data_IF_067925904535
#
_entry.id   IF_067925904535
#
_cell.length_a   1.000
_cell.length_b   1.000
_cell.length_c   1.000
_cell.angle_alpha   90.00
_cell.angle_beta   90.00
_cell.angle_gamma   90.00
#
_symmetry.space_group_name_H-M   'P 1'
#
loop_
_entity.id
_entity.type
_entity.pdbx_description
1 polymer ?
#
# COMPACT_ATOMS: atom_id res chain seq x y z
N UNK A 1 -6.61 11.49 -2.79
CA UNK A 1 -7.96 11.93 -2.82
C UNK A 1 -9.01 11.15 -1.82
N UNK A 2 -9.18 9.90 -2.35
CA UNK A 2 -9.66 9.07 -1.31
C UNK A 2 -9.96 9.15 0.09
N UNK A 3 -8.84 9.36 1.03
CA UNK A 3 -8.63 9.15 2.54
C UNK A 3 -9.38 10.67 2.93
N UNK A 4 -9.06 12.31 2.06
CA UNK A 4 -9.60 13.22 2.21
C UNK A 4 -11.26 13.44 2.02
N UNK A 5 -11.72 12.64 1.56
CA UNK A 5 -13.30 12.18 1.05
C UNK A 5 -13.93 11.49 2.19
N UNK A 6 -12.52 10.31 2.41
CA UNK A 6 -13.46 9.60 3.86
C UNK A 6 -13.46 10.62 4.92
N UNK A 7 -12.44 11.43 5.18
CA UNK A 7 -12.39 12.55 6.11
C UNK A 7 -13.81 12.97 6.28
N UNK A 8 -14.32 14.26 5.12
CA UNK A 8 -15.71 14.88 4.69
C UNK A 8 -16.57 14.00 5.22
N UNK A 9 -16.44 12.84 4.87
CA UNK A 9 -17.81 11.61 5.14
C UNK A 9 -18.11 11.74 6.59
N UNK A 10 -16.63 11.45 7.16
CA UNK A 10 -16.50 10.98 9.10
C UNK A 10 -16.66 12.52 9.74
N UNK A 11 -16.22 13.45 8.96
CA UNK A 11 -16.16 14.92 10.00
C UNK A 11 -18.04 15.41 10.33
N UNK A 12 -18.79 14.86 8.79
CA UNK A 12 -20.15 15.07 9.01
C UNK A 12 -20.78 14.55 9.65
N UNK A 13 -20.58 13.44 9.89
CA UNK A 13 -21.59 12.03 10.97
C UNK A 13 -21.51 12.06 12.27
N UNK A 14 -22.65 12.02 13.12
CA UNK A 14 -22.66 11.04 14.04
C UNK A 14 -22.44 10.45 14.61
N UNK A 15 -21.54 9.71 13.72
CA UNK A 15 -20.50 8.09 13.86
C UNK A 15 -18.94 8.56 14.30
N UNK A 16 -18.89 9.91 14.40
CA UNK A 16 -17.76 10.43 15.30
C UNK A 16 -17.93 9.96 16.68
N UNK A 17 -18.43 10.04 17.30
CA UNK A 17 -18.94 9.84 18.64
C UNK A 17 -18.48 8.12 19.06
N UNK A 18 -18.74 7.49 17.80
CA UNK A 18 -18.95 6.10 17.90
C UNK A 18 -17.45 5.81 17.50
N UNK A 19 -16.45 6.34 16.84
CA UNK A 19 -15.14 5.49 16.82
C UNK A 19 -14.53 5.72 17.79
N UNK A 20 -14.85 6.45 19.24
CA UNK A 20 -13.61 6.61 20.07
C UNK A 20 -12.53 7.64 19.69
N UNK A 21 -12.83 8.14 18.29
CA UNK A 21 -11.40 8.78 18.33
C UNK A 21 -11.70 10.58 18.09
N UNK A 22 -11.11 11.42 19.08
CA UNK A 22 -11.31 12.52 18.48
C UNK A 22 -11.29 12.98 17.18
N UNK A 23 -12.49 14.16 16.77
CA UNK A 23 -12.20 14.61 15.75
C UNK A 23 -10.60 15.25 15.25
N UNK A 24 -9.70 15.95 15.71
CA UNK A 24 -8.33 15.83 15.64
C UNK A 24 -7.62 14.73 15.37
N UNK A 25 -7.83 13.56 15.88
CA UNK A 25 -7.17 12.27 15.87
C UNK A 25 -7.20 11.56 14.20
N UNK A 26 -9.22 11.61 14.26
CA UNK A 26 -9.36 11.42 12.67
C UNK A 26 -8.51 11.92 11.67
N UNK A 27 -8.56 13.69 11.69
CA UNK A 27 -7.96 14.37 10.74
C UNK A 27 -6.33 14.05 10.17
N UNK A 28 -6.01 13.78 11.77
CA UNK A 28 -4.24 13.35 12.01
C UNK A 28 -4.04 11.67 10.85
N UNK A 29 -4.98 11.01 11.54
CA UNK A 29 -4.71 9.71 10.92
C UNK A 29 -5.16 10.09 9.19
N UNK A 30 -6.20 10.65 8.78
CA UNK A 30 -6.26 10.38 7.21
C UNK A 30 -5.34 11.50 6.84
N UNK A 31 -4.66 12.10 6.76
CA UNK A 31 -3.85 12.77 6.29
C UNK A 31 -2.31 12.11 6.55
N UNK A 32 -2.34 11.48 8.19
CA UNK A 32 -1.08 10.03 7.69
C UNK A 32 -1.44 9.51 6.54
N UNK A 33 -2.94 8.41 6.38
CA UNK A 33 -3.64 7.59 5.75
C UNK A 33 -3.02 8.08 4.16
N UNK A 34 -3.34 9.03 3.82
CA UNK A 34 -2.70 9.70 2.67
C UNK A 34 -1.32 9.68 2.28
N UNK A 35 -0.64 10.32 3.45
CA UNK A 35 0.78 10.60 3.14
C UNK A 35 1.82 8.80 2.55
N UNK A 36 0.96 7.95 3.42
CA UNK A 36 1.51 6.92 3.39
C UNK A 36 1.26 6.20 1.75
N UNK A 37 -0.05 6.31 1.62
CA UNK A 37 -0.48 6.04 0.13
C UNK A 37 0.17 6.28 -0.91
N UNK A 38 1.08 7.54 -0.80
CA UNK A 38 1.96 7.73 -1.68
C UNK A 38 2.41 7.01 -1.95
N UNK A 39 3.44 6.54 -0.76
CA UNK A 39 4.22 5.34 -1.02
C UNK A 39 4.17 4.46 -1.73
N UNK A 40 2.96 3.94 -0.85
CA UNK A 40 2.64 2.26 -1.12
C UNK A 40 1.47 1.88 -2.38
N UNK A 41 1.35 3.13 -3.08
CA UNK A 41 1.01 2.74 -4.44
C UNK A 41 1.52 2.22 -5.08
N UNK A 42 0.90 1.02 -6.22
CA UNK A 42 2.08 0.30 -7.18
C UNK A 42 0.83 -0.55 -8.11
N UNK A 43 1.89 -0.22 -9.39
CA UNK A 43 0.65 -0.58 -10.55
C UNK A 43 1.48 -1.84 -11.75
N UNK A 44 2.56 -2.92 -10.58
CA UNK A 44 3.14 -3.43 -11.18
C UNK A 44 2.26 -4.75 -12.30
N UNK A 45 1.15 -5.25 -11.73
CA UNK A 45 0.12 -6.11 -12.42
C UNK A 45 0.27 -5.08 -13.93
N UNK A 46 -0.27 -4.02 -14.26
CA UNK A 46 -0.74 -3.63 -15.25
C UNK A 46 0.66 -3.29 -16.32
N UNK A 47 1.74 -2.70 -16.14
CA UNK A 47 2.96 -2.53 -16.45
C UNK A 47 3.44 -4.24 -16.88
N UNK A 48 3.59 -4.89 -15.85
CA UNK A 48 4.05 -6.34 -16.52
C UNK A 48 2.99 -6.79 -17.51
N UNK A 49 1.67 -7.34 -17.45
CA UNK A 49 0.75 -7.52 -18.53
C UNK A 49 1.08 -6.64 -19.52
N UNK A 50 1.18 -5.04 -20.17
CA UNK A 50 1.64 -4.99 -20.57
C UNK A 50 2.68 -5.37 -21.75
N UNK A 51 4.05 -5.59 -20.66
CA UNK A 51 5.24 -6.09 -20.95
C UNK A 51 5.22 -8.05 -21.80
N UNK A 52 4.57 -8.02 -21.27
CA UNK A 52 4.34 -9.43 -21.03
C UNK A 52 3.60 -9.93 -23.05
N UNK A 53 2.48 -8.93 -22.42
CA UNK A 53 1.34 -9.31 -24.04
C UNK A 53 2.12 -8.35 -25.48
N UNK A 54 2.80 -7.49 -25.15
CA UNK A 54 3.49 -6.97 -26.24
C UNK A 54 5.07 -7.28 -26.73
N UNK A 55 5.34 -8.41 -25.89
CA UNK A 55 6.61 -8.99 -26.24
C UNK A 55 7.78 -8.59 -25.50
N UNK A 56 7.81 -7.66 -24.82
CA UNK A 56 9.04 -6.91 -24.05
C UNK A 56 9.34 -7.46 -23.08
N UNK A 57 8.72 -8.35 -22.16
CA UNK A 57 9.40 -8.69 -21.10
C UNK A 57 10.66 -9.89 -21.91
N UNK A 58 10.63 -10.34 -23.15
CA UNK A 58 11.86 -11.04 -23.51
C UNK A 58 13.36 -10.21 -23.64
N UNK A 59 13.42 -9.17 -23.86
CA UNK A 59 14.77 -8.35 -23.88
C UNK A 59 15.16 -8.13 -22.53
N UNK A 60 14.71 -8.27 -21.35
CA UNK A 60 14.35 -8.04 -20.27
C UNK A 60 14.44 -9.46 -19.40
N UNK A 61 14.73 -10.29 -19.86
CA UNK A 61 14.80 -11.95 -19.36
C UNK A 61 16.17 -11.95 -19.73
N UNK A 62 16.31 -11.30 -20.92
CA UNK A 62 18.47 -11.20 -21.14
C UNK A 62 19.13 -10.97 -20.21
N UNK A 63 18.58 -9.98 -19.89
CA UNK A 63 19.71 -8.60 -18.77
C UNK A 63 20.44 -9.21 -17.75
N UNK A 64 21.15 -8.90 -16.97
CA UNK A 64 22.00 -9.69 -15.70
C UNK A 64 21.01 -9.43 -14.24
N UNK A 65 20.14 -8.35 -14.27
CA UNK A 65 19.36 -7.93 -13.39
C UNK A 65 18.06 -8.57 -13.81
N UNK A 66 17.17 -8.65 -12.50
CA UNK A 66 16.16 -8.92 -12.40
C UNK A 66 14.82 -8.47 -12.90
N UNK A 67 14.04 -8.82 -13.64
CA UNK A 67 13.13 -7.71 -14.32
C UNK A 67 12.46 -7.04 -13.40
N UNK A 68 11.93 -7.64 -12.06
CA UNK A 68 11.28 -6.69 -10.96
C UNK A 68 11.89 -5.64 -10.91
N UNK A 69 13.23 -5.68 -10.70
CA UNK A 69 13.96 -4.05 -10.20
C UNK A 69 13.89 -3.04 -11.31
N UNK A 70 13.26 -3.65 -12.56
CA UNK A 70 13.15 -2.00 -12.99
C UNK A 70 11.77 -1.57 -12.74
N UNK A 71 10.43 -2.53 -12.69
CA UNK A 71 9.18 -1.75 -12.03
C UNK A 71 9.45 -0.97 -10.24
N UNK A 72 10.57 -1.78 -9.61
CA UNK A 72 10.85 -1.31 -8.75
C UNK A 72 11.45 0.44 -8.93
N UNK A 73 12.23 0.52 -9.94
CA UNK A 73 12.96 1.77 -9.98
C UNK A 73 12.03 2.72 -10.78
N UNK A 74 10.73 1.79 -11.62
CA UNK A 74 9.66 2.72 -12.30
C UNK A 74 8.72 3.56 -10.87
N UNK A 75 9.18 2.82 -9.74
CA UNK A 75 7.56 3.23 -8.78
C UNK A 75 8.62 4.16 -7.70
N UNK A 76 10.18 4.06 -7.44
CA UNK A 76 10.76 4.97 -6.75
C UNK A 76 10.68 6.50 -7.49
N UNK A 77 10.73 6.43 -8.85
CA UNK A 77 10.67 7.80 -9.47
C UNK A 77 9.37 8.44 -9.59
N UNK A 78 8.18 7.59 -9.50
CA UNK A 78 6.92 7.86 -9.54
C UNK A 78 7.22 8.40 -7.91
N UNK A 79 7.55 7.89 -7.39
CA UNK A 79 6.98 8.83 -5.67
C UNK A 79 8.11 9.64 -5.94
N UNK A 80 9.27 10.04 -6.15
CA UNK A 80 9.68 11.70 -6.15
C UNK A 80 9.05 11.90 -6.89
N UNK A 81 8.26 12.07 -7.84
CA UNK A 81 7.23 13.19 -8.67
C UNK A 81 6.20 13.71 -7.70
N UNK A 82 5.33 12.58 -7.08
CA UNK A 82 4.42 12.85 -6.34
C UNK A 82 5.08 13.34 -4.70
N UNK A 83 6.06 13.89 -4.64
CA UNK A 83 6.52 14.44 -2.77
C UNK A 83 6.30 15.78 -2.92
N UNK A 84 6.30 16.84 -4.03
CA UNK A 84 5.76 17.95 -4.10
C UNK A 84 4.53 18.57 -4.12
N UNK A 85 3.62 17.76 -5.07
CA UNK A 85 2.27 17.50 -4.69
C UNK A 85 1.66 17.15 -3.37
N UNK A 86 2.19 16.22 -2.79
CA UNK A 86 1.80 16.09 -1.65
C UNK A 86 1.93 16.47 -0.36
N UNK A 87 3.26 17.34 -0.50
CA UNK A 87 3.46 18.25 0.41
C UNK A 87 2.50 19.89 0.04
N UNK A 88 2.51 20.08 -1.27
CA UNK A 88 1.48 21.09 -1.37
C UNK A 88 0.08 20.67 -0.21
N UNK A 89 -0.35 19.47 -0.38
CA UNK A 89 -1.61 18.62 -0.36
C UNK A 89 -1.40 19.22 1.24
N UNK A 90 -0.70 19.06 1.96
CA UNK A 90 -0.15 18.93 3.34
C UNK A 90 0.03 20.39 4.17
N UNK A 91 0.53 20.95 3.17
CA UNK A 91 0.61 22.49 3.30
C UNK A 91 -1.31 23.26 3.97
N UNK A 92 -1.89 22.91 2.40
CA UNK A 92 -3.29 23.46 2.51
C UNK A 92 -4.27 22.86 3.22
N UNK A 93 -4.05 21.43 3.87
CA UNK A 93 -4.42 21.05 4.97
C UNK A 93 -4.43 21.69 6.07
N UNK A 94 -3.11 22.20 6.67
CA UNK A 94 -2.76 22.69 7.66
C UNK A 94 -3.56 23.99 7.69
N UNK A 95 -3.83 24.63 6.64
CA UNK A 95 -3.86 26.38 6.30
C UNK A 95 -5.61 25.88 6.81
N UNK A 96 -6.06 24.48 6.29
CA UNK A 96 -7.76 24.65 6.58
C UNK A 96 -7.92 23.95 7.85
N UNK A 97 -7.39 23.15 8.35
CA UNK A 97 -6.98 23.04 9.56
C UNK A 97 -6.02 22.65 10.59
N UNK A 98 -6.14 23.62 10.97
CA UNK A 98 -5.24 24.50 11.67
C UNK A 98 -4.56 23.70 13.05
N UNK A 99 -5.72 23.04 13.99
CA UNK A 99 -6.06 22.36 14.79
C UNK A 99 -5.93 21.15 14.68
N UNK A 100 -5.24 20.40 13.08
CA UNK A 100 -4.80 19.28 13.49
C UNK A 100 -3.37 19.04 13.01
N UNK A 101 -3.06 20.10 13.39
CA UNK A 101 -1.40 20.19 12.83
C UNK A 101 -0.67 19.81 14.25
N UNK A 102 0.35 19.07 14.16
CA UNK A 102 1.47 18.32 14.54
C UNK A 102 2.54 17.91 14.19
N UNK A 103 3.76 17.57 14.74
CA UNK A 103 4.76 17.47 14.60
C UNK A 103 5.37 15.99 15.06
N UNK A 104 5.46 15.06 14.06
CA UNK A 104 5.84 13.97 14.92
C UNK A 104 6.96 13.67 15.62
N UNK A 105 7.52 13.46 16.83
CA UNK A 105 8.77 12.95 17.19
C UNK A 105 9.50 12.27 16.17
N UNK A 106 11.07 12.13 16.10
CA UNK A 106 11.66 12.04 15.36
C UNK A 106 11.97 10.58 14.88
N UNK A 107 11.73 10.12 16.52
CA UNK A 107 11.41 8.57 16.80
C UNK A 107 10.11 8.06 16.25
N UNK A 108 8.89 8.55 16.24
CA UNK A 108 7.84 8.09 15.30
C UNK A 108 8.03 8.54 13.86
N UNK A 109 8.29 9.29 13.19
CA UNK A 109 8.82 9.83 11.92
C UNK A 109 9.74 8.76 11.54
N UNK A 110 11.27 8.10 11.98
CA UNK A 110 11.17 7.11 11.71
C UNK A 110 10.63 5.61 11.54
N UNK A 111 9.67 5.22 12.90
CA UNK A 111 9.35 4.57 12.44
C UNK A 111 8.13 3.99 11.38
N UNK A 112 7.41 5.46 11.51
CA UNK A 112 6.28 5.55 10.03
C UNK A 112 6.89 5.24 8.66
N UNK A 113 8.18 5.80 9.39
CA UNK A 113 8.85 5.91 7.36
C UNK A 113 9.72 4.31 6.74
N UNK A 114 9.84 3.55 8.22
CA UNK A 114 10.72 2.13 8.15
C UNK A 114 9.44 1.29 7.98
N UNK A 115 7.80 1.94 8.54
CA UNK A 115 6.82 0.63 8.43
C UNK A 115 6.34 1.17 6.87
N UNK A 116 6.36 1.96 6.42
CA UNK A 116 5.66 2.41 5.27
C UNK A 116 6.83 2.15 3.98
N UNK A 117 7.57 1.97 3.92
CA UNK A 117 8.67 1.10 2.92
C UNK A 117 8.45 -0.20 3.20
N UNK A 118 8.06 -1.33 4.18
CA UNK A 118 7.66 -2.48 4.89
C UNK A 118 6.36 -2.72 4.02
N UNK A 119 5.85 -1.47 4.13
CA UNK A 119 4.12 -1.85 3.38
C UNK A 119 4.59 -1.56 1.79
N UNK A 120 4.96 -0.79 1.69
CA UNK A 120 5.64 -0.52 -0.19
C UNK A 120 6.44 -2.02 -0.48
N UNK A 121 6.79 -3.11 0.40
CA UNK A 121 7.60 -3.95 -0.28
C UNK A 121 6.22 -4.91 -0.61
N UNK A 122 5.97 -5.00 0.96
CA UNK A 122 4.28 -6.24 0.90
C UNK A 122 3.77 -5.82 -0.58
N UNK A 123 3.02 -4.57 -0.51
CA UNK A 123 2.23 -4.14 -1.95
C UNK A 123 3.24 -4.38 -3.01
N UNK A 124 4.60 -4.30 -3.01
CA UNK A 124 4.69 -4.45 -4.10
C UNK A 124 4.93 -5.69 -4.66
N UNK A 125 5.52 -6.80 -3.60
CA UNK A 125 5.83 -8.70 -3.57
C UNK A 125 4.03 -8.69 -3.98
N UNK A 126 2.68 -8.24 -3.44
CA UNK A 126 1.47 -8.79 -3.75
C UNK A 126 1.19 -8.57 -4.70
N UNK A 127 1.57 -7.31 -5.65
CA UNK A 127 1.18 -6.64 -7.02
C UNK A 127 2.13 -8.08 -7.47
N UNK A 128 3.22 -8.43 -7.16
CA UNK A 128 4.34 -9.27 -8.31
C UNK A 128 3.71 -10.42 -8.58
N UNK A 129 3.28 -11.37 -7.19
CA UNK A 129 2.78 -12.50 -7.56
C UNK A 129 1.24 -12.48 -8.20
N UNK A 130 0.35 -11.39 -8.46
CA UNK A 130 -0.85 -11.36 -9.32
C UNK A 130 -0.13 -11.41 -10.49
N UNK A 131 0.76 -10.43 -11.10
CA UNK A 131 1.26 -9.77 -12.08
C UNK A 131 2.40 -11.30 -12.65
N UNK A 132 2.81 -12.19 -11.81
CA UNK A 132 3.43 -13.22 -12.51
C UNK A 132 2.46 -14.23 -13.14
N UNK A 133 1.23 -14.64 -13.06
CA UNK A 133 0.24 -15.19 -13.11
C UNK A 133 -0.47 -15.01 -14.94
N UNK A 134 0.37 -13.22 -15.04
CA UNK A 134 0.21 -13.30 -16.58
C UNK A 134 1.10 -14.27 -17.01
N UNK A 135 1.59 -15.44 -16.61
CA UNK A 135 2.61 -16.44 -17.88
C UNK A 135 1.75 -17.59 -18.06
N UNK A 136 0.43 -17.50 -17.42
CA UNK A 136 -0.37 -18.86 -16.85
C UNK A 136 -2.10 -17.74 -17.95
N UNK A 137 -2.38 -16.78 -17.26
CA UNK A 137 -3.21 -15.86 -18.08
C UNK A 137 -3.10 -14.76 -18.45
N UNK A 138 -3.80 -14.52 -19.57
CA UNK A 138 -3.92 -13.43 -20.32
C UNK A 138 -3.99 -11.76 -19.61
N UNK A 139 -5.02 -11.63 -18.42
CA UNK A 139 -5.91 -10.71 -17.85
C UNK A 139 -5.64 -11.00 -16.67
N UNK A 140 -4.26 -10.74 -15.81
CA UNK A 140 -3.57 -10.87 -14.31
C UNK A 140 -4.31 -9.28 -13.67
N UNK A 141 -4.63 -8.74 -14.69
CA UNK A 141 -5.32 -6.83 -13.88
C UNK A 141 -6.53 -7.30 -13.86
N UNK A 142 -7.37 -8.45 -14.33
CA UNK A 142 -8.45 -8.70 -13.52
C UNK A 142 -8.67 -9.28 -12.07
N UNK A 143 -7.66 -9.96 -11.74
CA UNK A 143 -7.85 -10.53 -10.34
C UNK A 143 -7.29 -9.08 -9.18
N UNK A 144 -6.00 -8.60 -9.90
CA UNK A 144 -6.07 -7.36 -9.54
C UNK A 144 -7.13 -6.19 -9.06
N UNK A 145 -7.90 -6.02 -9.75
CA UNK A 145 -9.76 -5.52 -9.42
C UNK A 145 -10.32 -5.59 -8.78
N UNK A 146 -10.13 -7.25 -8.52
CA UNK A 146 -10.74 -7.92 -7.24
C UNK A 146 -10.69 -7.98 -6.49
N UNK A 147 -8.76 -7.91 -5.86
CA UNK A 147 -8.26 -7.82 -5.11
C UNK A 147 -8.11 -6.38 -4.05
N UNK A 148 -8.46 -5.01 -5.26
CA UNK A 148 -8.75 -3.63 -4.24
C UNK A 148 -9.82 -3.63 -3.82
N UNK A 149 -11.01 -4.32 -4.01
CA UNK A 149 -12.35 -4.62 -2.72
C UNK A 149 -12.18 -4.86 -1.56
N UNK A 150 -11.49 -6.03 -1.18
CA UNK A 150 -10.67 -6.26 0.30
C UNK A 150 -9.65 -5.44 0.61
N UNK A 151 -8.66 -5.02 -0.19
CA UNK A 151 -8.16 -3.92 -0.15
C UNK A 151 -8.16 -2.36 0.40
N UNK A 152 -9.83 -2.04 0.17
CA UNK A 152 -10.18 -0.41 0.31
C UNK A 152 -10.98 -0.60 1.53
N UNK A 153 -11.93 -2.10 2.29
CA UNK A 153 -12.24 -1.85 3.41
C UNK A 153 -11.46 -2.45 4.37
N UNK A 154 -10.50 -3.39 4.14
CA UNK A 154 -9.44 -3.98 5.03
C UNK A 154 -8.23 -2.93 5.45
N UNK A 155 -7.83 -2.17 4.51
CA UNK A 155 -6.40 -1.55 4.69
C UNK A 155 -6.52 -0.10 5.82
N UNK A 156 -7.42 0.41 5.91
CA UNK A 156 -7.47 1.55 6.95
C UNK A 156 -7.98 2.65 6.01
N UNK A 157 -8.02 2.41 4.75
CA UNK A 157 -8.26 3.64 3.45
C UNK A 157 -9.74 4.25 4.05
N UNK A 158 -10.41 3.41 4.19
CA UNK A 158 -11.85 4.01 4.45
C UNK A 158 -12.28 4.45 5.72
N UNK A 159 -11.64 3.81 6.94
CA UNK A 159 -11.80 4.04 8.32
C UNK A 159 -10.52 3.43 8.77
N UNK A 160 -10.02 4.01 10.18
CA UNK A 160 -9.39 3.74 10.91
C UNK A 160 -9.88 1.53 11.06
N UNK A 161 -9.08 0.88 11.08
CA UNK A 161 -9.52 -0.40 11.55
C UNK A 161 -10.34 -0.16 13.26
N UNK A 162 -9.80 0.64 14.19
CA UNK A 162 -10.47 0.58 15.31
C UNK A 162 -12.22 0.98 15.18
N UNK A 163 -12.57 1.44 14.06
CA UNK A 163 -13.86 1.62 13.86
C UNK A 163 -14.52 0.21 13.64
N UNK A 164 -14.36 -0.69 12.65
CA UNK A 164 -14.66 -1.79 12.62
C UNK A 164 -14.90 -2.78 13.89
N UNK A 165 -16.09 -3.83 13.59
CA UNK A 165 -16.48 -4.48 14.90
C UNK A 165 -15.02 -5.63 14.75
N UNK A 166 -15.55 -6.09 15.92
CA UNK A 166 -14.06 -6.97 16.89
C UNK A 166 -13.69 -8.12 15.60
N UNK A 167 -14.78 -8.40 15.19
CA UNK A 167 -14.22 -10.20 14.37
C UNK A 167 -14.24 -9.35 13.15
N UNK A 168 -14.17 -8.37 12.19
CA UNK A 168 -14.19 -7.50 10.95
C UNK A 168 -12.32 -7.61 11.17
N UNK A 169 -12.21 -7.06 12.62
CA UNK A 169 -10.63 -6.42 12.81
C UNK A 169 -9.58 -7.79 13.24
N UNK A 170 -10.30 -8.56 13.89
CA UNK A 170 -9.60 -9.69 13.99
C UNK A 170 -9.19 -10.20 13.17
N UNK A 171 -10.30 -10.94 11.90
CA UNK A 171 -10.11 -11.12 10.43
C UNK A 171 -9.02 -10.62 9.58
N UNK A 172 -9.26 -8.65 9.73
CA UNK A 172 -8.40 -8.42 8.92
C UNK A 172 -6.60 -8.47 9.34
N UNK A 173 -6.07 -8.36 10.59
CA UNK A 173 -5.28 -8.27 11.15
C UNK A 173 -4.55 -9.99 10.48
N UNK A 174 -5.45 -11.23 9.78
CA UNK A 174 -4.85 -12.20 9.76
C UNK A 174 -4.29 -11.88 7.99
N UNK A 175 -4.64 -10.61 7.44
CA UNK A 175 -4.64 -10.45 5.74
C UNK A 175 -3.26 -9.40 5.61
N UNK A 176 -2.60 -8.76 4.81
CA UNK A 176 -1.30 -7.86 4.60
C UNK A 176 -2.50 -6.65 4.88
N UNK A 177 -3.64 -6.30 4.26
CA UNK A 177 -4.04 -4.87 4.12
C UNK A 177 -3.91 -3.75 4.82
N UNK A 178 -4.00 -4.29 6.68
CA UNK A 178 -4.21 -2.93 7.90
C UNK A 178 -2.44 -3.06 7.48
N UNK A 179 -1.61 -3.54 7.17
CA UNK A 179 -0.19 -3.29 7.24
C UNK A 179 0.42 -2.71 6.11
N UNK A 180 -0.70 -2.72 5.40
CA UNK A 180 -0.06 -1.18 3.89
C UNK A 180 -0.74 -0.05 4.23
N UNK A 181 -1.29 0.40 5.26
CA UNK A 181 -1.50 1.73 5.47
C UNK A 181 -2.45 1.90 6.80
N UNK A 182 -2.87 1.23 7.36
CA UNK A 182 -3.51 1.37 8.92
C UNK A 182 -2.71 1.31 10.09
N UNK A 183 -1.24 1.11 9.65
CA UNK A 183 -0.49 0.40 10.89
C UNK A 183 0.49 1.75 10.78
N UNK A 184 1.19 1.88 8.99
CA UNK A 184 1.80 3.18 9.11
C UNK A 184 1.95 4.32 9.69
N UNK A 185 -0.01 4.72 8.93
CA UNK A 185 -0.39 5.77 9.37
C UNK A 185 -0.80 6.05 10.57
N UNK A 186 -1.15 5.07 11.62
CA UNK A 186 -1.38 4.99 13.15
C UNK A 186 0.09 5.48 13.89
N UNK A 187 1.15 5.01 13.44
CA UNK A 187 2.80 5.18 13.60
C UNK A 187 2.83 6.64 13.86
N UNK A 188 2.59 7.30 12.27
CA UNK A 188 3.26 8.63 12.04
C UNK A 188 1.67 9.59 13.14
N UNK A 189 0.45 9.20 12.76
CA UNK A 189 -0.13 9.81 13.36
C UNK A 189 -0.47 9.84 15.12
N UNK A 190 0.84 8.90 15.72
CA UNK A 190 1.24 9.33 17.31
C UNK A 190 0.05 8.38 17.41
N UNK A 191 -0.91 7.70 17.18
CA UNK A 191 -1.63 7.01 17.59
C UNK A 191 -1.05 5.46 18.62
N UNK A 192 -2.00 4.87 19.57
CA UNK A 192 -1.32 4.23 20.23
C UNK A 192 -1.53 2.73 19.54
N UNK A 193 -0.02 2.19 19.05
CA UNK A 193 -0.53 0.93 18.48
C UNK A 193 0.87 -0.54 18.97
N UNK A 194 0.57 -1.12 19.11
CA UNK A 194 1.94 -2.40 18.94
C UNK A 194 2.64 -2.62 17.84
N UNK A 195 4.10 -1.73 18.23
CA UNK A 195 5.09 -2.00 17.68
C UNK A 195 5.53 -2.81 16.89
N UNK A 196 6.08 -3.97 17.88
CA UNK A 196 5.89 -5.44 17.78
C UNK A 196 5.17 -6.31 16.97
N UNK A 197 4.46 -6.23 17.63
CA UNK A 197 3.26 -6.91 16.46
C UNK A 197 3.02 -6.48 15.42
N UNK A 198 3.13 -4.86 14.93
CA UNK A 198 2.64 -4.94 13.67
C UNK A 198 3.97 -5.22 12.53
N UNK A 199 5.29 -4.25 13.17
CA UNK A 199 6.69 -4.70 12.42
C UNK A 199 6.40 -6.55 12.45
N UNK A 200 6.56 -7.01 13.34
CA UNK A 200 6.33 -8.67 13.09
C UNK A 200 5.53 -8.94 12.11
N UNK A 201 4.30 -8.46 11.72
CA UNK A 201 3.65 -9.08 11.07
C UNK A 201 4.03 -8.59 9.56
N UNK A 202 4.42 -7.42 9.17
CA UNK A 202 5.28 -6.56 8.28
C UNK A 202 6.28 -7.96 7.58
N UNK A 203 7.16 -8.24 8.43
CA UNK A 203 8.53 -9.00 8.33
C UNK A 203 7.68 -10.29 8.08
N UNK A 204 6.61 -11.02 8.43
CA UNK A 204 6.28 -12.29 8.20
C UNK A 204 5.78 -11.95 6.95
N UNK A 205 5.16 -11.52 6.63
CA UNK A 205 4.21 -10.81 5.01
C UNK A 205 5.10 -10.58 3.82
N UNK A 206 6.56 -9.94 4.55
CA UNK A 206 7.05 -10.02 3.26
C UNK A 206 7.89 -11.32 3.43
N UNK A 207 8.19 -12.13 4.41
CA UNK A 207 9.23 -13.80 4.38
C UNK A 207 8.08 -14.43 3.51
N UNK A 208 6.87 -14.47 3.69
CA UNK A 208 6.06 -15.23 2.85
C UNK A 208 5.36 -14.85 1.40
N UNK A 209 5.39 -13.44 1.01
CA UNK A 209 5.65 -13.43 -0.27
C UNK A 209 6.27 -12.96 -1.12
N UNK A 210 7.96 -12.97 -0.83
CA UNK A 210 8.91 -13.11 -1.37
C UNK A 210 9.03 -14.24 -1.76
N UNK A 211 9.52 -15.32 -1.39
CA UNK A 211 9.82 -16.61 -1.93
C UNK A 211 8.40 -17.07 -2.88
N UNK A 212 7.14 -16.78 -2.66
CA UNK A 212 6.20 -17.17 -3.57
C UNK A 212 6.54 -16.67 -4.81
N UNK A 213 7.15 -15.39 -4.63
CA UNK A 213 6.76 -14.67 -6.10
C UNK A 213 8.06 -15.45 -6.71
N UNK A 214 8.69 -15.62 -6.41
CA UNK A 214 10.75 -15.81 -7.01
C UNK A 214 10.30 -17.26 -7.58
N UNK A 215 9.58 -17.98 -6.65
CA UNK A 215 8.95 -19.56 -6.97
C UNK A 215 8.15 -19.17 -8.45
N UNK A 216 6.35 -18.57 -8.34
CA UNK A 216 5.94 -18.27 -9.43
C UNK A 216 6.97 -17.79 -10.39
N UNK A 217 7.55 -16.80 -10.15
CA UNK A 217 8.50 -16.17 -11.25
C UNK A 217 8.79 -17.19 -12.16
N UNK A 218 9.82 -18.08 -11.49
CA UNK A 218 10.90 -19.29 -11.79
C UNK A 218 9.99 -20.46 -12.97
N UNK A 219 8.39 -20.45 -12.44
CA UNK A 219 7.76 -21.46 -12.65
C UNK A 219 7.40 -21.18 -14.36
N UNK A 220 7.20 -19.38 -14.10
CA UNK A 220 6.47 -18.65 -15.07
C UNK A 220 7.56 -18.41 -16.37
N UNK A 221 8.86 -18.19 -15.65
CA UNK A 221 9.45 -17.94 -17.09
C UNK A 221 9.45 -19.26 -18.00
N UNK A 222 9.83 -20.64 -17.40
CA UNK A 222 9.58 -21.61 -18.03
C UNK A 222 8.78 -21.76 -19.11
N UNK A 223 7.56 -21.44 -18.77
CA UNK A 223 6.32 -21.78 -19.55
C UNK A 223 6.03 -20.43 -20.46
N UNK A 224 6.98 -19.18 -20.81
CA UNK A 224 6.63 -18.22 -20.99
C UNK A 224 7.45 -18.39 -22.85
N UNK A 225 6.41 -18.74 -23.70
CA UNK A 225 6.81 -18.72 -25.06
C UNK A 225 6.35 -17.07 -25.39
N UNK A 226 7.59 -16.68 -26.35
CA UNK A 226 7.57 -15.22 -26.68
C UNK A 226 6.19 -15.27 -27.97
N UNK A 227 4.75 -14.59 -27.48
CA UNK A 227 3.96 -14.14 -27.92
C UNK A 227 4.06 -13.38 -29.32
N UNK A 228 4.48 -13.89 -30.43
CA UNK A 228 4.98 -13.70 -31.56
C UNK A 228 6.39 -13.98 -32.26
N UNK A 229 6.64 -15.40 -32.00
CA UNK A 229 7.89 -15.51 -32.49
C UNK A 229 7.26 -17.14 -33.40
#
# INVERSE_FOLDING_TARGET
VLPFIMLSVWSGSEARTGLGLDGVALDRYFLSAFLVRQFTVVWVVYAFEEDALLGRLSPYLLQPLHPLWRYVAAHLGEQLTRLPFAGLIVAVFFAVQPQAFWIPSLGAFLLAWLATWMAFAIAFLFQSLIAALCFWSEKASALERLQFIPFVFLSGLLAPLSAFPPEVRAFAQWTPFPYLIDFPARVLAGQPVNLMAGFGAQLAWIALLLPLVLLLWRAGVRRYSAMGA
#
